data_IF_767970937894
#
_entry.id   IF_767970937894
#
_cell.length_a   1.000
_cell.length_b   1.000
_cell.length_c   1.000
_cell.angle_alpha   90.00
_cell.angle_beta   90.00
_cell.angle_gamma   90.00
#
_symmetry.space_group_name_H-M   'P 1'
#
loop_
_entity.id
_entity.type
_entity.pdbx_description
1 polymer ?
#
# COMPACT_ATOMS: atom_id res chain seq x y z
N UNK A 1 2.39 -2.14 -16.83
CA UNK A 1 2.85 -1.89 -15.70
C UNK A 1 3.31 -3.35 -15.02
N UNK A 2 3.97 -3.44 -13.80
CA UNK A 2 4.28 -5.10 -13.26
C UNK A 2 4.48 -4.49 -11.81
N UNK A 3 4.04 -5.71 -10.86
CA UNK A 3 4.54 -5.22 -9.24
C UNK A 3 4.90 -6.54 -8.96
N UNK A 4 6.06 -6.48 -7.73
CA UNK A 4 6.21 -7.50 -7.12
C UNK A 4 6.10 -7.30 -5.53
N UNK A 5 5.56 -8.01 -4.65
CA UNK A 5 5.44 -8.20 -3.71
C UNK A 5 6.30 -9.17 -2.31
N UNK A 6 6.60 -8.63 -1.39
CA UNK A 6 7.92 -8.97 -0.22
C UNK A 6 7.24 -9.24 0.96
N UNK A 7 7.02 -10.35 2.05
CA UNK A 7 7.48 -10.26 3.51
C UNK A 7 6.57 -11.38 3.76
N UNK A 8 6.74 -11.63 5.14
CA UNK A 8 5.85 -12.63 5.78
C UNK A 8 4.79 -11.89 6.64
N UNK A 9 3.59 -12.97 7.19
CA UNK A 9 2.53 -12.41 7.71
C UNK A 9 3.06 -12.44 9.31
N UNK A 10 3.86 -12.59 10.05
CA UNK A 10 4.70 -12.31 10.62
C UNK A 10 6.13 -11.69 10.77
N UNK A 11 6.41 -11.42 10.22
CA UNK A 11 7.38 -10.85 9.34
C UNK A 11 7.09 -9.05 9.74
N UNK A 12 8.61 -8.12 9.93
CA UNK A 12 8.18 -7.11 10.15
C UNK A 12 7.37 -5.98 9.59
N UNK A 13 7.53 -5.80 8.48
CA UNK A 13 6.43 -6.11 7.01
C UNK A 13 6.16 -6.37 6.31
N UNK A 14 5.11 -5.59 5.25
CA UNK A 14 5.24 -6.22 3.88
C UNK A 14 5.85 -4.97 2.70
N UNK A 15 5.87 -5.61 1.69
CA UNK A 15 6.62 -4.34 0.89
C UNK A 15 6.04 -4.80 -0.85
N UNK A 16 6.07 -3.66 -0.92
CA UNK A 16 5.77 -3.98 -2.93
C UNK A 16 6.22 -2.79 -3.33
N UNK A 17 6.93 -3.49 -4.58
CA UNK A 17 7.51 -2.70 -6.00
C UNK A 17 6.40 -2.63 -7.06
N UNK A 18 5.99 -1.38 -7.44
CA UNK A 18 5.68 -1.10 -8.25
C UNK A 18 6.16 -0.45 -9.91
N UNK A 19 6.17 -0.90 -10.80
CA UNK A 19 7.00 -0.52 -12.64
C UNK A 19 6.07 -0.08 -13.26
N UNK A 20 7.00 0.80 -14.13
CA UNK A 20 6.27 1.34 -15.65
C UNK A 20 4.85 1.89 -14.95
N UNK A 21 4.69 2.71 -13.78
CA UNK A 21 3.47 3.36 -13.54
C UNK A 21 3.97 4.92 -14.51
N UNK A 22 3.12 5.50 -14.80
CA UNK A 22 3.47 6.66 -15.43
C UNK A 22 3.68 8.00 -14.32
N UNK A 23 4.51 9.44 -14.69
CA UNK A 23 4.35 10.38 -13.83
C UNK A 23 3.75 10.56 -14.11
N UNK A 24 3.06 11.67 -12.78
CA UNK A 24 2.40 12.74 -12.93
C UNK A 24 1.02 12.30 -11.94
N UNK A 25 0.86 10.78 -12.07
CA UNK A 25 -0.39 10.58 -11.34
C UNK A 25 -0.24 11.12 -9.58
N UNK A 26 -1.43 11.75 -9.37
CA UNK A 26 -2.11 12.08 -8.05
C UNK A 26 -2.04 10.45 -7.19
N UNK A 27 -0.78 10.89 -5.68
CA UNK A 27 -1.14 9.56 -4.76
C UNK A 27 -0.72 9.96 -4.06
N UNK A 28 -2.13 9.93 -2.84
CA UNK A 28 -2.52 10.34 -1.52
C UNK A 28 -1.98 8.68 -0.65
N UNK A 29 -1.14 9.24 0.03
CA UNK A 29 -0.94 7.98 1.22
C UNK A 29 -2.44 8.07 2.21
N UNK A 30 -2.86 8.81 2.20
CA UNK A 30 -4.52 8.66 3.08
C UNK A 30 -5.33 7.84 1.99
N UNK A 31 -5.30 8.06 0.85
CA UNK A 31 -6.14 7.16 -0.07
C UNK A 31 -6.07 5.71 -0.09
N UNK A 32 -4.62 5.40 -0.24
CA UNK A 32 -4.29 3.93 0.20
C UNK A 32 -4.56 3.10 1.60
N UNK A 33 -4.17 4.09 2.81
CA UNK A 33 -4.24 3.93 3.98
C UNK A 33 -6.30 3.55 3.97
N UNK A 34 -7.38 4.50 3.58
CA UNK A 34 -8.39 3.80 3.39
C UNK A 34 -8.96 2.49 2.68
N UNK A 35 -8.08 2.36 1.39
CA UNK A 35 -8.38 0.74 0.58
C UNK A 35 -7.76 0.05 1.79
N UNK A 36 -6.68 0.34 2.33
CA UNK A 36 -6.18 -0.72 4.06
C UNK A 36 -7.22 -1.22 4.28
N UNK A 37 -8.14 -0.12 4.55
CA UNK A 37 -8.65 0.00 6.55
C UNK A 37 -10.02 -0.66 5.49
N UNK A 38 -10.59 -1.01 4.35
CA UNK A 38 -11.50 -1.29 3.72
C UNK A 38 -11.46 -2.82 3.52
N UNK A 39 -10.34 -4.14 3.43
CA UNK A 39 -9.95 -5.06 3.60
C UNK A 39 -9.96 -5.72 4.66
N UNK A 40 -10.18 -4.81 5.44
CA UNK A 40 -9.90 -5.54 7.18
C UNK A 40 -11.83 -5.69 7.58
N UNK A 41 -12.22 -5.30 6.60
CA UNK A 41 -13.82 -4.96 6.97
C UNK A 41 -14.61 -6.44 5.90
N UNK A 42 -15.67 -6.70 6.79
CA UNK A 42 -16.62 -7.45 5.45
C UNK A 42 -16.70 -8.70 6.67
N UNK A 43 -18.50 -9.99 6.83
CA UNK A 43 -18.49 -10.64 7.73
C UNK A 43 -18.02 -11.87 7.01
N UNK A 44 -17.51 -12.56 8.48
CA UNK A 44 -16.42 -13.88 8.18
C UNK A 44 -15.01 -13.39 8.52
N UNK A 45 -14.75 -11.56 9.20
CA UNK A 45 -13.25 -11.61 9.29
C UNK A 45 -12.63 -11.81 10.61
N UNK A 46 -11.88 -12.39 11.05
CA UNK A 46 -11.25 -12.50 12.29
C UNK A 46 -11.60 -11.83 13.21
N UNK A 47 -11.25 -12.03 14.17
CA UNK A 47 -11.07 -10.66 14.71
C UNK A 47 -9.82 -9.96 15.17
N UNK A 48 -8.38 -10.58 14.94
CA UNK A 48 -7.19 -9.91 14.50
C UNK A 48 -7.58 -8.87 13.60
N UNK A 49 -7.97 -8.68 12.50
CA UNK A 49 -8.15 -7.89 11.71
C UNK A 49 -8.90 -6.40 12.23
N UNK A 50 -9.81 -6.44 12.84
CA UNK A 50 -10.45 -5.22 13.91
C UNK A 50 -9.14 -4.34 15.09
N UNK A 51 -8.28 -5.07 14.93
CA UNK A 51 -6.86 -4.32 15.54
C UNK A 51 -6.14 -4.04 14.76
N UNK A 52 -5.87 -4.80 13.60
CA UNK A 52 -4.48 -4.12 12.91
C UNK A 52 -5.12 -3.02 12.17
N UNK A 53 -3.83 -1.27 12.32
CA UNK A 53 -4.17 -0.58 11.80
C UNK A 53 -3.02 -0.77 10.43
N UNK A 54 -3.34 -1.15 9.31
CA UNK A 54 -2.56 -1.05 8.36
C UNK A 54 -2.16 0.14 7.70
N UNK A 55 -0.69 0.81 7.74
CA UNK A 55 -0.45 1.94 6.85
C UNK A 55 0.62 1.79 6.30
N UNK A 56 0.11 2.35 5.08
CA UNK A 56 1.31 1.79 3.99
C UNK A 56 2.74 3.47 4.16
N UNK A 57 3.79 3.31 3.97
CA UNK A 57 4.78 4.20 3.96
C UNK A 57 5.92 4.29 2.30
N UNK A 58 5.72 5.37 2.35
CA UNK A 58 5.89 4.88 0.61
C UNK A 58 7.27 5.63 0.80
N UNK A 59 7.85 4.64 -0.02
CA UNK A 59 9.52 4.41 -0.05
C UNK A 59 10.73 5.78 -0.91
N UNK A 60 9.48 5.30 -2.38
CA UNK A 60 10.31 5.95 -3.72
C UNK A 60 9.08 5.82 -4.10
N UNK A 61 9.59 6.69 -5.70
CA UNK A 61 8.40 6.73 -7.06
C UNK A 61 7.27 7.59 -6.91
N UNK A 62 7.28 8.64 -5.73
CA UNK A 62 6.19 9.66 -5.45
C UNK A 62 7.37 11.05 -4.87
N UNK A 63 6.79 12.18 -5.61
CA UNK A 63 7.47 13.41 -5.03
C UNK A 63 6.46 14.42 -4.93
N UNK A 64 6.32 14.88 -3.82
CA UNK A 64 5.07 16.34 -3.83
C UNK A 64 3.53 15.79 -3.87
N UNK A 65 3.89 14.53 -3.67
CA UNK A 65 2.17 13.68 -4.17
C UNK A 65 1.88 12.87 -5.09
N UNK A 66 3.02 13.21 -6.53
CA UNK A 66 2.71 12.63 -7.51
C UNK A 66 3.29 12.02 -8.02
N UNK A 67 3.28 10.45 -8.45
CA UNK A 67 4.17 9.51 -9.04
C UNK A 67 5.51 10.34 -10.01
N UNK A 68 6.71 9.88 -9.67
CA UNK A 68 7.69 10.10 -10.62
C UNK A 68 8.19 9.48 -12.28
N UNK A 69 7.95 8.07 -11.95
CA UNK A 69 7.20 6.92 -12.84
C UNK A 69 8.62 6.44 -12.36
N UNK A 70 9.19 6.44 -11.69
CA UNK A 70 10.39 5.84 -10.97
C UNK A 70 9.50 4.41 -10.20
N UNK A 71 10.44 3.55 -9.69
CA UNK A 71 9.36 2.45 -8.64
C UNK A 71 9.51 2.79 -7.46
#
# INVERSE_FOLDING_TARGET
MRWLTAGESHGPQLTAILEGCPAGLELSRAAIDLQLARRQRGYGRGPRQLIEQDRVRILGGVRHGCTTGAP
#
